data_IF_817410023650
#
_entry.id   IF_817410023650
#
_cell.length_a   1.000
_cell.length_b   1.000
_cell.length_c   1.000
_cell.angle_alpha   90.00
_cell.angle_beta   90.00
_cell.angle_gamma   90.00
#
_symmetry.space_group_name_H-M   'P 1'
#
loop_
_entity.id
_entity.type
_entity.pdbx_description
1 polymer ?
#
# COMPACT_ATOMS: atom_id res chain seq x y z
N UNK A 1 -14.83 -4.38 -14.74
CA UNK A 1 -13.20 -3.72 -14.98
C UNK A 1 -12.89 -2.81 -13.69
N UNK A 2 -11.91 -3.21 -13.17
CA UNK A 2 -11.39 -2.27 -11.99
C UNK A 2 -10.65 -1.66 -12.51
N UNK A 3 -10.59 0.28 -12.19
CA UNK A 3 -9.94 1.22 -12.75
C UNK A 3 -8.78 1.85 -11.93
N UNK A 4 -8.04 2.13 -12.27
CA UNK A 4 -7.37 3.14 -11.14
C UNK A 4 -7.72 4.44 -11.18
N UNK A 5 -8.00 5.01 -10.06
CA UNK A 5 -8.38 6.50 -10.03
C UNK A 5 -7.12 6.87 -9.23
N UNK A 6 -6.41 7.94 -9.98
CA UNK A 6 -5.57 9.02 -9.48
C UNK A 6 -6.20 10.04 -8.18
N UNK A 7 -5.00 10.15 -7.14
CA UNK A 7 -5.57 11.07 -6.11
C UNK A 7 -5.01 12.64 -6.95
N UNK A 8 -6.47 12.96 -7.17
CA UNK A 8 -6.26 14.32 -7.49
C UNK A 8 -6.34 16.02 -6.19
N UNK A 9 -6.37 17.03 -6.92
CA UNK A 9 -6.39 18.12 -6.28
C UNK A 9 -7.53 17.74 -4.79
N UNK A 10 -8.49 17.42 -5.21
CA UNK A 10 -9.84 17.59 -4.14
C UNK A 10 -9.42 16.07 -3.16
N UNK A 11 -8.56 15.22 -3.55
CA UNK A 11 -8.51 13.67 -2.62
C UNK A 11 -7.48 14.16 -1.87
N UNK A 12 -6.02 15.04 -2.45
CA UNK A 12 -4.95 15.43 -1.93
C UNK A 12 -4.84 15.60 -0.08
N UNK A 13 -5.94 16.48 0.13
CA UNK A 13 -6.38 17.02 1.04
C UNK A 13 -6.45 15.98 1.98
N UNK A 14 -6.73 15.10 2.54
CA UNK A 14 -7.35 14.14 3.29
C UNK A 14 -5.87 13.23 3.10
N UNK A 15 -4.57 13.20 2.53
CA UNK A 15 -3.41 12.52 2.68
C UNK A 15 -2.35 13.33 2.91
N UNK A 16 -2.43 13.85 4.16
CA UNK A 16 -1.65 15.26 4.73
C UNK A 16 0.01 15.12 4.73
N UNK A 17 0.81 13.81 4.13
CA UNK A 17 1.99 14.06 3.67
C UNK A 17 2.14 14.01 2.21
N UNK A 18 0.83 13.94 1.06
CA UNK A 18 1.61 13.51 -0.21
C UNK A 18 1.55 15.46 -0.60
N UNK A 19 2.60 15.51 -1.95
CA UNK A 19 2.58 16.82 -2.50
C UNK A 19 1.69 16.84 -3.79
N UNK A 20 1.83 18.27 -4.20
CA UNK A 20 1.07 18.38 -6.26
C UNK A 20 1.93 17.14 -6.78
N UNK A 21 3.33 16.74 -6.53
CA UNK A 21 3.98 16.23 -7.36
C UNK A 21 3.85 14.74 -7.20
N UNK A 22 3.45 14.51 -5.96
CA UNK A 22 3.34 12.97 -5.86
C UNK A 22 2.01 11.98 -6.72
N UNK A 23 2.75 11.09 -7.39
CA UNK A 23 1.47 10.22 -8.24
C UNK A 23 1.16 9.17 -7.62
N UNK A 24 0.32 9.50 -7.05
CA UNK A 24 -0.77 8.11 -6.01
C UNK A 24 -2.16 7.75 -7.03
N UNK A 25 -2.34 6.18 -7.07
CA UNK A 25 -3.42 6.11 -7.30
C UNK A 25 -3.96 5.35 -6.61
N UNK A 26 -5.39 4.70 -6.76
CA UNK A 26 -6.32 3.72 -5.95
C UNK A 26 -7.46 2.71 -6.68
N UNK A 27 -7.63 1.81 -6.38
CA UNK A 27 -8.89 0.98 -6.87
C UNK A 27 -10.03 1.08 -5.87
N UNK A 28 -10.31 1.35 -4.41
CA UNK A 28 -11.45 1.48 -3.94
C UNK A 28 -11.59 2.57 -2.47
N UNK A 29 -12.55 2.86 -2.28
CA UNK A 29 -12.88 3.78 -1.30
C UNK A 29 -13.30 2.58 -0.03
N UNK A 30 -12.28 3.40 0.98
CA UNK A 30 -12.18 2.81 2.09
C UNK A 30 -12.51 3.44 3.37
N UNK A 31 -13.95 3.27 4.28
CA UNK A 31 -14.23 3.91 5.25
C UNK A 31 -13.76 3.08 7.27
N UNK A 32 -12.71 4.18 7.47
CA UNK A 32 -12.21 3.87 8.75
C UNK A 32 -13.19 3.81 9.58
N UNK A 33 -13.48 2.33 10.90
CA UNK A 33 -14.07 2.62 11.92
C UNK A 33 -15.54 1.96 11.74
N UNK A 34 -16.24 1.82 10.43
CA UNK A 34 -17.44 1.61 9.80
C UNK A 34 -17.45 0.00 9.99
N UNK A 35 -16.58 -0.65 10.35
CA UNK A 35 -16.45 -2.48 10.47
C UNK A 35 -16.01 -3.05 9.07
N UNK A 36 -15.91 -4.03 9.20
CA UNK A 36 -15.85 -5.20 7.98
C UNK A 36 -17.17 -5.53 6.84
N UNK A 37 -18.69 -4.89 7.72
CA UNK A 37 -19.58 -5.25 6.75
C UNK A 37 -19.61 -4.16 6.02
N UNK A 38 -19.79 -2.74 6.30
CA UNK A 38 -19.84 -1.92 5.87
C UNK A 38 -20.15 -1.54 4.41
N UNK A 39 -19.11 -2.11 3.70
CA UNK A 39 -18.63 -2.06 2.11
C UNK A 39 -17.65 -3.61 1.42
N UNK A 40 -17.50 -3.73 0.25
CA UNK A 40 -16.77 -4.45 0.01
C UNK A 40 -15.63 -3.86 -0.29
N UNK A 41 -15.22 -3.11 -0.30
CA UNK A 41 -13.79 -2.44 0.08
C UNK A 41 -13.28 -2.33 1.51
N UNK A 42 -14.41 -2.22 2.24
CA UNK A 42 -14.23 -2.63 4.01
C UNK A 42 -13.47 -4.05 4.53
N UNK A 43 -14.85 -5.08 3.90
CA UNK A 43 -14.45 -6.16 3.81
C UNK A 43 -13.49 -7.19 3.26
N UNK A 44 -12.77 -6.57 1.89
CA UNK A 44 -11.90 -6.97 1.31
C UNK A 44 -10.98 -6.45 2.31
N UNK A 45 -10.22 -5.13 2.24
CA UNK A 45 -9.26 -4.83 3.50
C UNK A 45 -9.31 -5.70 5.07
N UNK A 46 -10.88 -6.07 5.60
CA UNK A 46 -10.49 -6.61 6.39
C UNK A 46 -9.79 -7.93 6.74
N UNK A 47 -10.17 -8.85 5.49
CA UNK A 47 -10.07 -10.00 5.41
C UNK A 47 -8.06 -9.91 4.55
N UNK A 48 -8.18 -9.23 3.88
CA UNK A 48 -6.69 -9.07 3.36
C UNK A 48 -5.87 -8.89 4.46
N UNK A 49 -6.10 -7.63 5.53
CA UNK A 49 -5.25 -7.50 6.83
C UNK A 49 -5.26 -8.48 8.21
N UNK A 50 -5.82 -9.93 7.79
CA UNK A 50 -6.11 -11.00 8.90
C UNK A 50 -4.72 -11.49 9.26
N UNK A 51 -4.26 -11.05 10.94
CA UNK A 51 -3.06 -11.35 11.33
C UNK A 51 -2.94 -12.88 11.41
N UNK A 52 -1.40 -13.14 10.85
CA UNK A 52 -0.54 -14.91 10.80
C UNK A 52 -1.19 -15.83 11.76
N UNK A 53 -1.46 -15.32 13.27
CA UNK A 53 -1.97 -16.25 14.48
C UNK A 53 -3.34 -17.12 14.28
N UNK A 54 -4.00 -16.69 13.08
CA UNK A 54 -4.72 -17.01 12.49
C UNK A 54 -4.67 -18.18 10.70
N UNK A 55 -3.35 -18.33 10.89
CA UNK A 55 -3.01 -19.35 9.20
C UNK A 55 -3.66 -20.60 9.65
N UNK A 56 -3.95 -21.18 11.00
CA UNK A 56 -3.80 -22.56 11.10
C UNK A 56 -5.68 -22.73 11.28
N UNK A 57 -6.46 -21.53 11.55
CA UNK A 57 -7.96 -21.29 11.76
C UNK A 57 -8.94 -21.52 10.08
N UNK A 58 -9.54 -22.28 10.24
CA UNK A 58 -10.57 -22.34 9.34
C UNK A 58 -11.15 -21.02 8.36
N UNK A 59 -11.19 -20.06 9.28
CA UNK A 59 -10.96 -18.70 8.61
C UNK A 59 -10.06 -17.98 8.13
N UNK A 60 -8.63 -18.42 7.96
CA UNK A 60 -7.83 -18.01 7.02
C UNK A 60 -7.79 -18.23 5.60
N UNK A 61 -8.97 -18.96 5.10
CA UNK A 61 -9.46 -18.94 3.77
C UNK A 61 -9.74 -17.60 3.09
N UNK A 62 -10.72 -17.00 4.08
CA UNK A 62 -11.00 -15.57 3.78
C UNK A 62 -9.54 -14.10 3.41
N UNK A 63 -8.35 -14.77 3.94
CA UNK A 63 -7.58 -13.93 3.80
C UNK A 63 -6.62 -13.92 2.59
N UNK A 64 -6.53 -15.98 1.90
CA UNK A 64 -6.37 -16.25 0.89
C UNK A 64 -7.71 -16.05 -0.76
N UNK A 65 -8.20 -16.09 -0.02
CA UNK A 65 -9.35 -15.06 -0.82
C UNK A 65 -9.35 -13.56 -1.46
N UNK A 66 -8.72 -12.88 -0.35
CA UNK A 66 -8.60 -11.57 -0.43
C UNK A 66 -7.49 -11.57 -1.12
N UNK A 67 -6.56 -11.96 -1.02
CA UNK A 67 -5.53 -12.13 -1.63
C UNK A 67 -5.45 -11.92 -3.28
N UNK A 68 -6.18 -13.44 -3.54
CA UNK A 68 -6.43 -13.74 -5.09
C UNK A 68 -7.39 -12.70 -5.96
N UNK A 69 -8.11 -12.16 -5.27
CA UNK A 69 -9.15 -10.82 -5.34
C UNK A 69 -8.09 -9.93 -5.88
N UNK A 70 -7.27 -9.23 -4.47
CA UNK A 70 -6.54 -7.90 -4.95
C UNK A 70 -5.67 -8.58 -5.97
N UNK A 71 -4.81 -9.31 -6.11
CA UNK A 71 -4.26 -10.14 -7.28
C UNK A 71 -5.22 -9.64 -8.67
N UNK A 72 -6.06 -10.25 -9.15
CA UNK A 72 -6.96 -10.17 -9.96
C UNK A 72 -7.43 -8.39 -9.96
N UNK A 73 -7.85 -7.76 -9.23
CA UNK A 73 -8.02 -5.97 -9.21
C UNK A 73 -7.00 -5.69 -9.72
N UNK A 74 -5.59 -5.59 -8.80
CA UNK A 74 -4.35 -4.74 -10.30
C UNK A 74 -4.09 -5.59 -11.37
N UNK A 75 -3.99 -7.32 -11.71
CA UNK A 75 -3.69 -7.22 -12.81
C UNK A 75 -5.24 -6.88 -13.83
N UNK A 76 -6.20 -6.78 -13.59
CA UNK A 76 -7.44 -6.03 -14.87
C UNK A 76 -6.99 -4.62 -14.68
N UNK A 77 -6.93 -3.75 -13.70
CA UNK A 77 -6.15 -2.28 -13.76
C UNK A 77 -4.80 -1.92 -14.88
N UNK A 78 -4.29 -2.83 -14.51
CA UNK A 78 -2.88 -2.15 -14.78
C UNK A 78 -1.97 -3.53 -16.19
N UNK A 79 -2.63 -4.41 -16.26
CA UNK A 79 -1.88 -5.02 -17.48
C UNK A 79 -2.24 -4.47 -18.84
N UNK A 80 -3.36 -3.67 -19.02
CA UNK A 80 -3.62 -2.51 -20.38
C UNK A 80 -3.33 -1.26 -20.31
N UNK A 81 -2.64 -0.64 -18.91
CA UNK A 81 -2.56 0.99 -18.82
C UNK A 81 -1.08 0.73 -18.87
N UNK A 82 -0.52 0.12 -18.24
CA UNK A 82 1.41 0.17 -17.71
C UNK A 82 2.10 -0.52 -18.32
N UNK A 83 3.16 0.08 -19.15
CA UNK A 83 3.95 -0.54 -19.88
C UNK A 83 5.13 -0.88 -18.97
N UNK A 84 5.19 -2.36 -18.78
CA UNK A 84 5.77 -3.09 -17.67
C UNK A 84 7.50 -2.95 -18.13
N UNK A 85 7.84 -2.78 -19.54
CA UNK A 85 9.43 -2.39 -20.04
C UNK A 85 9.99 -1.55 -18.88
N UNK A 86 9.72 -0.63 -18.77
CA UNK A 86 10.24 0.60 -18.37
C UNK A 86 9.51 0.91 -16.22
N UNK A 87 8.53 -0.11 -15.70
CA UNK A 87 8.47 -0.55 -14.55
C UNK A 87 8.76 -1.53 -13.98
N UNK A 88 9.98 -0.78 -12.85
CA UNK A 88 9.99 -1.70 -11.43
C UNK A 88 9.16 -2.04 -10.37
N UNK A 89 8.27 -3.39 -10.02
CA UNK A 89 7.14 -2.89 -8.85
C UNK A 89 7.81 -3.96 -7.88
N UNK A 90 7.20 -2.58 -6.81
CA UNK A 90 8.14 -2.77 -5.61
C UNK A 90 6.72 -2.83 -4.49
N UNK A 91 6.56 -4.04 -3.70
CA UNK A 91 5.55 -4.12 -2.22
C UNK A 91 6.48 -2.84 -1.68
N UNK A 92 5.43 -2.35 -0.74
CA UNK A 92 5.98 -1.89 0.30
C UNK A 92 5.99 -3.00 1.50
N UNK A 93 7.06 -2.94 2.21
CA UNK A 93 7.29 -3.94 3.41
C UNK A 93 5.89 -3.96 4.32
N UNK A 94 5.70 -4.82 4.98
CA UNK A 94 5.41 -5.08 6.24
C UNK A 94 6.08 -4.81 7.23
N UNK A 95 5.67 -4.28 8.45
CA UNK A 95 6.50 -3.33 9.23
C UNK A 95 7.25 -4.09 10.40
N UNK A 96 7.25 -5.63 9.98
CA UNK A 96 8.22 -6.93 10.49
C UNK A 96 9.47 -6.89 9.52
N UNK A 97 10.22 -7.28 10.06
CA UNK A 97 11.38 -7.95 9.55
C UNK A 97 11.06 -9.05 9.01
N UNK A 98 11.91 -9.66 7.94
CA UNK A 98 11.60 -11.13 6.97
C UNK A 98 11.85 -12.13 7.99
N UNK A 99 12.47 -12.09 9.21
CA UNK A 99 12.94 -13.50 9.87
C UNK A 99 12.00 -13.42 10.79
N UNK A 100 11.14 -12.17 11.17
CA UNK A 100 9.98 -12.49 12.09
C UNK A 100 9.14 -13.22 11.98
N UNK A 101 8.11 -14.29 12.64
CA UNK A 101 7.53 -15.10 12.80
C UNK A 101 5.80 -14.79 12.60
N UNK A 102 5.56 -13.12 12.16
CA UNK A 102 4.59 -12.72 12.12
C UNK A 102 4.81 -11.56 10.92
N UNK A 103 6.20 -11.80 9.93
CA UNK A 103 5.96 -11.60 8.68
C UNK A 103 5.01 -11.76 8.03
N UNK A 104 4.29 -10.70 6.96
CA UNK A 104 3.32 -10.93 6.51
C UNK A 104 4.17 -10.56 5.12
N UNK A 105 4.09 -11.54 3.91
CA UNK A 105 4.55 -11.51 2.68
C UNK A 105 3.32 -10.78 1.77
N UNK A 106 2.04 -11.00 2.46
CA UNK A 106 0.51 -10.37 1.29
C UNK A 106 0.67 -9.84 0.01
N UNK A 107 1.62 -8.64 0.28
CA UNK A 107 1.62 -7.48 -1.00
C UNK A 107 2.37 -8.37 -2.09
N UNK A 108 3.74 -9.21 -1.76
CA UNK A 108 4.23 -9.79 -2.49
C UNK A 108 3.52 -10.70 -3.09
N UNK A 109 3.08 -11.47 -2.38
CA UNK A 109 1.59 -12.86 -2.69
C UNK A 109 0.95 -11.90 -4.28
N UNK A 110 0.25 -11.05 -3.86
CA UNK A 110 -0.65 -10.31 -4.50
C UNK A 110 0.20 -10.17 -5.73
N UNK A 111 1.32 -8.88 -5.99
CA UNK A 111 1.77 -9.27 -7.40
C UNK A 111 2.63 -10.16 -7.79
N UNK A 112 3.22 -11.56 -7.14
CA UNK A 112 3.28 -12.42 -8.07
C UNK A 112 2.00 -13.24 -8.37
N UNK A 113 1.11 -13.38 -7.87
CA UNK A 113 -0.32 -13.76 -8.45
C UNK A 113 -0.90 -12.78 -9.68
N UNK A 114 -1.00 -11.58 -9.50
CA UNK A 114 -1.61 -10.61 -10.66
C UNK A 114 -0.79 -10.84 -11.92
N UNK A 115 0.69 -10.78 -11.92
CA UNK A 115 1.59 -11.02 -13.31
C UNK A 115 2.32 -12.06 -13.04
N UNK A 116 1.95 -13.26 -12.84
CA UNK A 116 1.81 -14.86 -13.08
C UNK A 116 2.10 -14.79 -15.02
N UNK A 117 3.43 -15.51 -15.41
CA UNK A 117 3.47 -15.51 -16.23
C UNK A 117 3.78 -14.38 -17.14
N UNK A 118 3.80 -13.05 -16.91
CA UNK A 118 4.20 -11.85 -17.36
C UNK A 118 5.76 -11.54 -17.29
N UNK A 119 6.14 -11.07 -18.25
CA UNK A 119 7.91 -10.45 -17.81
C UNK A 119 7.66 -9.27 -17.39
N UNK A 120 7.23 -9.29 -15.93
CA UNK A 120 7.55 -8.50 -15.18
C UNK A 120 8.89 -8.10 -14.38
N UNK A 121 9.69 -7.09 -13.71
CA UNK A 121 10.45 -6.79 -12.61
C UNK A 121 10.15 -6.39 -11.52
N UNK A 122 9.97 -7.63 -11.16
CA UNK A 122 9.20 -7.53 -9.52
C UNK A 122 10.59 -7.21 -8.40
N UNK A 123 10.56 -6.73 -8.20
CA UNK A 123 11.58 -6.76 -6.72
C UNK A 123 10.99 -6.75 -5.57
N UNK A 124 11.14 -6.84 -4.34
CA UNK A 124 11.20 -7.01 -3.01
C UNK A 124 12.34 -5.75 -2.04
N UNK A 125 12.29 -4.74 -3.24
CA UNK A 125 13.58 -3.82 -2.76
C UNK A 125 13.43 -2.94 -1.86
N UNK A 126 12.82 -2.65 -0.60
CA UNK A 126 12.44 -2.08 0.05
C UNK A 126 11.92 -3.25 1.87
N UNK A 127 12.89 -3.01 2.70
CA UNK A 127 12.97 -3.89 3.35
C UNK A 127 13.06 -3.38 5.14
N UNK A 128 12.42 -4.01 6.44
CA UNK A 128 12.60 -2.87 7.49
C UNK A 128 13.88 -3.70 8.25
N UNK A 129 14.63 -3.17 9.00
CA UNK A 129 15.81 -2.80 9.46
C UNK A 129 15.21 -4.07 10.86
N UNK A 130 14.17 -3.76 11.13
CA UNK A 130 14.18 -4.13 12.66
C UNK A 130 12.34 -4.01 13.04
N UNK A 131 11.53 -4.45 14.24
CA UNK A 131 10.50 -4.33 14.81
C UNK A 131 10.72 -3.30 15.39
N UNK A 132 10.59 -1.95 14.65
CA UNK A 132 9.82 -0.69 15.21
C UNK A 132 8.76 -0.90 16.04
N UNK A 133 8.85 -1.53 17.18
CA UNK A 133 7.56 -1.90 18.85
C UNK A 133 6.61 -1.65 18.20
N UNK A 134 5.63 -2.19 17.83
CA UNK A 134 4.73 -1.73 16.76
C UNK A 134 3.41 -0.54 18.00
N UNK A 135 3.44 -0.21 16.82
CA UNK A 135 2.71 0.87 17.65
C UNK A 135 1.01 0.08 18.27
N UNK A 136 1.03 -0.71 18.16
CA UNK A 136 0.01 -1.23 19.35
C UNK A 136 -0.09 -0.88 20.54
N UNK A 137 0.40 -0.01 21.09
CA UNK A 137 0.22 0.01 22.62
C UNK A 137 0.74 1.77 22.93
N UNK A 138 1.21 2.59 21.57
CA UNK A 138 1.61 3.66 21.13
C UNK A 138 0.36 4.19 20.39
N UNK A 139 -0.43 5.39 21.53
CA UNK A 139 -1.45 5.72 20.45
C UNK A 139 -0.95 7.01 19.56
N UNK A 140 0.31 6.87 19.36
CA UNK A 140 0.80 8.06 18.43
C UNK A 140 1.45 7.39 16.97
N UNK A 141 0.81 7.39 15.78
CA UNK A 141 1.48 6.85 14.59
C UNK A 141 2.60 7.20 14.08
N UNK A 142 3.74 6.43 13.41
CA UNK A 142 5.01 6.74 13.56
C UNK A 142 4.97 7.34 12.45
N UNK A 143 5.65 8.78 12.89
CA UNK A 143 6.82 10.05 11.53
C UNK A 143 7.36 9.35 10.82
N UNK A 144 7.17 10.44 9.60
CA UNK A 144 7.76 10.01 8.10
C UNK A 144 9.52 9.70 8.71
N UNK A 145 10.20 10.26 9.42
CA UNK A 145 11.10 10.11 10.31
C UNK A 145 11.54 9.11 10.87
N UNK A 146 10.60 8.31 11.63
CA UNK A 146 11.21 6.77 12.27
C UNK A 146 10.25 5.89 11.29
N UNK A 147 9.70 5.74 10.70
CA UNK A 147 9.53 5.02 9.29
C UNK A 147 10.59 5.17 8.11
N UNK A 148 11.00 6.04 7.77
CA UNK A 148 12.05 6.26 6.47
C UNK A 148 13.68 5.27 7.70
N UNK A 149 13.86 5.92 8.98
CA UNK A 149 15.37 5.36 9.46
C UNK A 149 15.00 3.74 9.66
N UNK A 150 13.97 2.86 9.71
CA UNK A 150 13.70 1.53 10.03
C UNK A 150 13.89 1.11 8.57
N UNK A 151 13.97 1.74 7.84
CA UNK A 151 13.49 1.24 6.13
C UNK A 151 14.69 1.29 5.63
N UNK A 152 15.44 0.05 4.73
CA UNK A 152 16.92 0.30 3.79
C UNK A 152 16.32 -0.92 2.81
N UNK A 153 16.95 -0.34 1.58
CA UNK A 153 17.44 -0.84 0.51
C UNK A 153 17.96 -1.98 -0.05
N UNK A 154 17.70 -3.53 -0.18
CA UNK A 154 17.84 -4.65 0.01
C UNK A 154 18.74 -4.68 -0.96
N UNK A 155 20.66 -4.91 -1.04
CA UNK A 155 21.42 -4.38 -1.77
C UNK A 155 21.42 -5.18 -2.75
N UNK A 156 21.11 -6.34 -3.05
CA UNK A 156 20.94 -7.45 -4.15
C UNK A 156 19.67 -7.52 -5.32
N UNK A 157 18.61 -6.19 -4.48
CA UNK A 157 17.26 -5.91 -5.55
C UNK A 157 17.67 -4.19 -6.12
N UNK A 158 18.78 -4.14 -5.86
CA UNK A 158 19.10 -2.87 -6.71
C UNK A 158 20.12 -2.35 -8.28
N UNK A 159 20.34 -3.54 -8.65
CA UNK A 159 20.71 -3.53 -9.56
C UNK A 159 19.90 -3.83 -11.00
N UNK A 160 20.24 -2.72 -11.81
CA UNK A 160 19.57 -2.83 -13.41
C UNK A 160 17.86 -2.31 -12.77
N UNK A 161 17.60 -1.42 -11.88
CA UNK A 161 16.30 -0.82 -11.49
C UNK A 161 15.40 -0.11 -13.00
N UNK A 162 14.84 -0.18 -13.32
CA UNK A 162 13.83 0.85 -14.32
C UNK A 162 13.34 2.07 -14.13
N UNK A 163 13.32 2.96 -14.77
CA UNK A 163 13.21 3.98 -14.50
C UNK A 163 12.10 4.62 -14.10
N UNK A 164 11.01 4.16 -14.25
CA UNK A 164 9.81 3.60 -12.78
C UNK A 164 9.90 3.05 -12.09
N UNK A 165 9.78 3.44 -10.62
CA UNK A 165 9.44 2.58 -10.09
C UNK A 165 8.18 2.57 -9.00
N UNK A 166 7.67 1.82 -8.95
CA UNK A 166 6.02 1.80 -8.66
C UNK A 166 5.66 1.05 -7.17
N UNK A 167 5.54 1.75 -6.52
CA UNK A 167 5.32 0.99 -5.16
C UNK A 167 3.93 0.40 -5.01
N UNK A 168 3.78 -0.31 -4.01
CA UNK A 168 2.24 -0.98 -4.07
C UNK A 168 1.95 -1.44 -2.44
N UNK A 169 0.96 -0.90 -1.77
CA UNK A 169 0.49 -1.01 -0.60
C UNK A 169 -1.22 -1.23 -0.46
N UNK A 170 -1.65 -1.70 0.86
CA UNK A 170 -2.88 -1.75 0.76
C UNK A 170 -3.63 -0.74 0.97
N UNK A 171 -3.24 0.26 1.81
CA UNK A 171 -4.09 1.19 2.12
C UNK A 171 -3.53 3.25 2.25
N UNK A 172 -3.79 3.82 1.64
CA UNK A 172 -3.67 4.90 1.33
C UNK A 172 -3.89 6.01 2.50
N UNK A 173 -2.87 6.01 3.27
CA UNK A 173 -4.21 6.60 4.42
C UNK A 173 -3.71 8.74 5.04
N UNK A 174 -2.11 8.53 5.42
CA UNK A 174 -1.74 9.92 5.41
C UNK A 174 -0.94 10.12 4.57
N UNK A 175 -0.13 9.27 3.93
CA UNK A 175 0.94 9.21 2.78
C UNK A 175 2.09 8.98 3.45
N UNK A 176 2.09 8.86 4.60
CA UNK A 176 3.49 8.91 5.36
C UNK A 176 4.43 7.66 4.83
N UNK A 177 3.72 6.69 4.78
CA UNK A 177 4.23 4.91 4.31
C UNK A 177 5.11 5.25 3.31
N UNK A 178 4.26 6.01 2.34
CA UNK A 178 4.59 6.19 1.15
C UNK A 178 5.55 7.33 0.97
N UNK A 179 5.72 8.43 1.25
CA UNK A 179 6.81 9.12 1.15
C UNK A 179 8.22 8.99 1.91
N UNK A 180 7.87 7.66 2.66
CA UNK A 180 9.21 7.36 3.66
C UNK A 180 9.91 6.28 2.50
N UNK A 181 9.43 5.40 2.05
CA UNK A 181 9.78 4.60 1.11
C UNK A 181 10.58 5.53 -0.14
N UNK A 182 9.41 6.58 -1.12
CA UNK A 182 10.11 7.22 -1.99
C UNK A 182 11.18 7.99 -1.81
N UNK A 183 11.19 8.90 -0.96
CA UNK A 183 12.57 9.72 0.04
C UNK A 183 13.65 8.42 -0.46
N UNK A 184 13.30 7.38 0.72
CA UNK A 184 14.78 6.44 0.20
C UNK A 184 15.03 5.81 -1.12
N UNK A 185 14.29 5.79 -2.19
CA UNK A 185 14.45 5.63 -3.27
C UNK A 185 15.31 6.72 -3.69
N UNK A 186 14.86 7.38 -3.70
CA UNK A 186 15.36 8.92 -4.39
C UNK A 186 16.46 9.71 -3.80
N UNK A 187 16.95 8.82 -2.14
CA UNK A 187 17.94 9.63 -1.94
C UNK A 187 19.24 8.88 -2.78
N UNK A 188 18.94 7.17 -3.05
CA UNK A 188 19.78 6.30 -3.23
C UNK A 188 20.26 6.50 -5.26
N UNK A 189 18.64 7.20 -5.70
CA UNK A 189 18.56 7.24 -7.05
C UNK A 189 17.20 8.13 -7.46
N UNK A 190 18.31 9.62 -7.46
CA UNK A 190 17.40 10.81 -7.61
C UNK A 190 16.60 10.79 -8.62
N UNK A 191 17.38 10.42 -10.01
CA UNK A 191 16.61 10.40 -11.08
C UNK A 191 15.34 9.56 -11.74
N UNK A 192 15.10 8.38 -10.48
CA UNK A 192 13.55 7.22 -10.74
C UNK A 192 12.46 7.99 -10.05
N UNK A 193 11.85 8.01 -11.27
CA UNK A 193 10.10 8.64 -10.71
C UNK A 193 9.60 7.56 -10.09
N UNK A 194 8.98 7.73 -8.90
CA UNK A 194 8.49 6.69 -8.25
C UNK A 194 7.24 7.05 -7.58
N UNK A 195 5.90 6.01 -8.07
CA UNK A 195 4.67 6.17 -8.37
C UNK A 195 3.84 5.61 -7.16
N UNK A 196 2.54 5.61 -6.41
CA UNK A 196 2.27 4.91 -5.46
C UNK A 196 0.82 3.95 -6.27
N UNK A 197 0.22 2.76 -6.18
CA UNK A 197 -0.53 2.23 -6.47
C UNK A 197 -1.13 1.52 -5.33
N UNK A 198 -2.42 1.92 -4.55
CA UNK A 198 -2.83 1.25 -2.94
C UNK A 198 -4.39 0.27 -3.47
N UNK A 199 -4.39 -0.62 -2.82
CA UNK A 199 -6.04 -1.27 -2.78
C UNK A 199 -7.17 -0.22 -2.76
N UNK A 200 -6.87 0.27 -1.72
CA UNK A 200 -7.43 1.66 -1.09
C UNK A 200 -7.33 2.75 -0.42
N UNK A 201 -7.54 4.04 -1.32
CA UNK A 201 -7.53 5.07 -0.14
C UNK A 201 -8.37 5.31 0.94
N UNK A 202 -7.94 5.53 2.33
CA UNK A 202 -9.12 6.00 3.78
C UNK A 202 -10.01 7.57 3.08
N UNK A 203 -11.12 6.68 3.09
CA UNK A 203 -12.33 7.91 2.29
C UNK A 203 -12.85 8.50 4.06
N UNK A 204 -13.01 10.10 3.88
CA UNK A 204 -13.71 10.21 5.51
C UNK A 204 -14.73 11.30 4.87
N UNK A 205 -16.25 11.61 5.45
CA UNK A 205 -16.78 12.90 5.02
C UNK A 205 -16.31 13.51 6.08
N UNK A 206 -15.99 14.96 4.86
CA UNK A 206 -15.77 16.40 5.17
C UNK A 206 -16.96 16.99 5.78
N UNK A 207 -18.27 16.16 5.45
CA UNK A 207 -19.55 16.87 5.91
C UNK A 207 -20.63 16.27 5.93
N UNK A 208 -21.02 16.37 7.55
CA UNK A 208 -21.87 15.86 7.97
C UNK A 208 -22.53 16.36 9.32
N UNK A 209 -20.76 17.14 9.99
CA UNK A 209 -21.04 17.24 11.35
C UNK A 209 -21.12 18.39 11.84
N UNK A 210 -20.92 19.80 10.53
CA UNK A 210 -21.14 21.10 11.24
C UNK A 210 -21.62 21.93 10.29
N UNK A 211 -22.43 21.45 9.41
CA UNK A 211 -22.98 22.46 8.23
C UNK A 211 -24.27 22.28 8.81
N UNK A 212 -25.06 21.32 9.27
CA UNK A 212 -26.82 21.83 9.84
C UNK A 212 -26.97 21.90 11.37
N UNK A 213 -25.64 22.21 12.26
CA UNK A 213 -26.26 21.91 13.73
C UNK A 213 -25.87 23.71 13.85
N UNK A 214 -25.51 24.42 13.21
CA UNK A 214 -26.24 26.09 12.94
C UNK A 214 -27.65 26.61 12.58
N UNK A 215 -28.32 25.70 12.02
CA UNK A 215 -29.69 25.75 11.56
C UNK A 215 -30.65 24.99 12.81
N UNK A 216 -30.14 25.90 13.88
CA UNK A 216 -31.74 26.05 15.19
C UNK A 216 -32.21 27.72 14.76
#
# INVERSE_FOLDING_TARGET
MNKLLRIDELLRQFHSYLSVEDECYYLMNYRPREGATYSEANQLIYNFKKPLRYKDQGHWKYKKKAIDEVSRYFREAIITTMNFDFCTLVPIPPSKEKGDAEYDDRMSQVLSGAFIGQNVDFRELICCKGNIAASHDSPLRPSIGELYQNLYLAPREMEGLRDNIVLFDDMLTTGAHFKACQSLIQDSFPEKRVLGIFIARRDVDQITKDFFDDIK
#
